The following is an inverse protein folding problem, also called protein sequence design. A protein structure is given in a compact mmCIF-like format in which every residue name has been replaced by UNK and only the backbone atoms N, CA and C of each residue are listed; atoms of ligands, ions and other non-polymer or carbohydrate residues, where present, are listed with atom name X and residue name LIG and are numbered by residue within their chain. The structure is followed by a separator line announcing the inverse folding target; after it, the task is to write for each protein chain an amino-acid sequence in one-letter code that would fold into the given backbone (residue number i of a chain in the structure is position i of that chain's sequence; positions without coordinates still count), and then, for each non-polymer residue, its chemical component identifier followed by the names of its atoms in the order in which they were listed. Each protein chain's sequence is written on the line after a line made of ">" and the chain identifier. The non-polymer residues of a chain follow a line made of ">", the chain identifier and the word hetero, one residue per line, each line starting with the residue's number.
data_IF_737618541665
#
_entry.id   IF_737618541665
#
_cell.length_a   1.000
_cell.length_b   1.000
_cell.length_c   1.000
_cell.angle_alpha   90.00
_cell.angle_beta   90.00
_cell.angle_gamma   90.00
#
_symmetry.space_group_name_H-M   'P 1'
#
loop_
_entity.id
_entity.type
_entity.pdbx_description
1 polymer ?
#
# COMPACT_ATOMS: atom_id res chain seq x y z
N UNK A 1 -37.63 8.27 -18.93
CA UNK A 1 -37.58 8.50 -17.62
C UNK A 1 -35.45 8.27 -17.78
N UNK A 2 -35.25 9.39 -17.81
CA UNK A 2 -33.13 9.29 -17.86
C UNK A 2 -32.81 8.45 -16.80
N UNK A 3 -31.83 7.42 -16.41
CA UNK A 3 -31.55 6.83 -15.13
C UNK A 3 -29.75 7.12 -15.77
N UNK A 4 -29.97 8.28 -15.32
CA UNK A 4 -28.53 8.73 -14.13
C UNK A 4 -27.80 7.75 -13.72
N UNK A 5 -26.70 6.70 -13.79
CA UNK A 5 -26.28 6.14 -13.26
C UNK A 5 -24.87 6.56 -12.84
N UNK A 6 -24.59 7.01 -11.86
CA UNK A 6 -23.09 7.32 -11.00
C UNK A 6 -21.94 5.86 -11.29
N UNK A 7 -21.86 5.83 -12.28
CA UNK A 7 -20.64 4.37 -12.45
C UNK A 7 -19.28 5.16 -11.55
N UNK A 8 -18.90 5.99 -11.82
CA UNK A 8 -17.56 6.51 -10.41
C UNK A 8 -18.22 5.30 -8.89
N UNK A 9 -19.61 5.92 -8.31
CA UNK A 9 -19.61 5.44 -7.02
C UNK A 9 -20.20 4.12 -7.00
N UNK A 10 -20.32 3.73 -7.80
CA UNK A 10 -20.77 2.15 -7.68
C UNK A 10 -19.42 1.46 -7.21
N UNK A 11 -18.62 1.81 -8.47
CA UNK A 11 -16.78 1.12 -8.18
C UNK A 11 -16.71 1.12 -6.75
N UNK A 12 -16.56 2.44 -6.01
CA UNK A 12 -16.09 2.30 -4.99
C UNK A 12 -16.94 2.05 -3.97
N UNK A 13 -17.99 2.01 -3.74
CA UNK A 13 -18.89 0.72 -3.06
C UNK A 13 -18.47 -0.63 -3.03
N UNK A 14 -18.28 -1.23 -4.22
CA UNK A 14 -18.10 -2.25 -4.12
C UNK A 14 -16.40 -2.83 -3.72
N UNK A 15 -15.44 -1.46 -4.13
CA UNK A 15 -14.06 -1.74 -3.60
C UNK A 15 -14.19 -2.03 -2.05
N UNK A 16 -15.41 -0.42 -1.23
CA UNK A 16 -15.06 -0.59 0.25
C UNK A 16 -15.34 -2.02 0.77
N UNK A 17 -16.55 -2.97 0.25
CA UNK A 17 -16.95 -3.99 0.60
C UNK A 17 -15.64 -4.91 0.56
N UNK A 18 -14.94 -4.93 -0.21
CA UNK A 18 -13.91 -6.24 -0.12
C UNK A 18 -12.84 -5.10 0.30
N UNK A 19 -12.70 -3.74 0.77
CA UNK A 19 -11.47 -3.53 2.01
C UNK A 19 -11.96 -4.19 3.37
N UNK A 20 -13.55 -3.77 3.55
CA UNK A 20 -13.89 -4.30 4.66
C UNK A 20 -13.59 -6.16 4.64
N UNK A 21 -13.88 -6.85 3.94
CA UNK A 21 -13.86 -8.41 4.08
C UNK A 21 -12.35 -8.55 4.38
N UNK A 22 -11.28 -7.67 3.53
CA UNK A 22 -10.28 -8.37 3.45
C UNK A 22 -9.64 -7.54 5.22
N UNK A 23 -10.02 -6.30 5.56
CA UNK A 23 -9.62 -6.25 6.96
C UNK A 23 -9.92 -7.28 7.89
N UNK A 24 -10.82 -7.50 7.79
CA UNK A 24 -11.98 -8.26 9.09
C UNK A 24 -11.15 -10.42 8.82
N UNK A 25 -10.69 -10.43 7.80
CA UNK A 25 -10.05 -11.76 7.44
C UNK A 25 -8.30 -11.44 8.01
N UNK A 26 -7.80 -10.27 7.85
CA UNK A 26 -6.47 -10.17 8.64
C UNK A 26 -6.67 -10.10 10.01
N UNK A 27 -7.35 -9.68 10.73
CA UNK A 27 -7.80 -9.65 11.89
C UNK A 27 -7.55 -10.94 12.81
N UNK A 28 -8.54 -11.95 11.34
CA UNK A 28 -9.00 -13.70 12.08
C UNK A 28 -7.37 -13.96 11.80
N UNK A 29 -6.54 -13.86 10.64
CA UNK A 29 -5.12 -14.22 10.93
C UNK A 29 -3.77 -13.78 11.53
N UNK A 30 -4.03 -12.23 11.93
CA UNK A 30 -3.67 -12.13 12.85
C UNK A 30 -1.73 -11.32 12.26
N UNK A 31 -2.89 -11.02 11.14
CA UNK A 31 -1.73 -10.28 10.22
C UNK A 31 -2.17 -8.66 10.13
N UNK A 32 -1.14 -7.85 10.25
CA UNK A 32 -0.94 -6.39 10.48
C UNK A 32 -0.35 -6.33 8.95
N UNK A 33 -1.78 -5.29 8.23
CA UNK A 33 -1.34 -4.61 6.93
C UNK A 33 -1.27 -3.22 6.85
N UNK A 34 -0.33 -2.81 6.38
CA UNK A 34 0.42 -1.37 6.54
C UNK A 34 0.29 -1.02 4.65
N UNK A 35 -0.63 -0.09 4.53
CA UNK A 35 -0.48 0.63 3.14
C UNK A 35 0.82 1.57 3.23
N UNK A 36 1.61 1.84 2.45
CA UNK A 36 3.04 2.83 2.50
C UNK A 36 2.93 3.55 1.29
N UNK A 37 2.54 4.84 1.10
CA UNK A 37 2.47 5.69 0.01
C UNK A 37 3.86 6.90 -0.15
N UNK A 38 3.21 7.56 -0.75
CA UNK A 38 4.16 8.47 -1.45
C UNK A 38 4.51 9.33 -2.88
N UNK A 39 5.38 10.17 -2.86
CA UNK A 39 5.74 10.60 -4.45
C UNK A 39 6.33 9.15 -4.72
N UNK A 40 6.83 9.17 -6.23
CA UNK A 40 7.89 8.67 -6.60
C UNK A 40 9.30 9.02 -5.86
N UNK A 41 10.44 8.06 -5.74
CA UNK A 41 11.51 8.65 -5.53
C UNK A 41 11.93 9.37 -3.67
N UNK A 42 11.04 9.18 -3.52
CA UNK A 42 10.48 9.84 -1.94
C UNK A 42 11.06 8.83 -0.65
N UNK A 43 11.88 7.74 -1.16
CA UNK A 43 12.78 6.53 -0.28
C UNK A 43 11.18 5.43 0.49
N UNK A 44 10.69 5.07 -0.12
CA UNK A 44 9.71 3.86 0.27
C UNK A 44 10.78 2.91 0.48
N UNK A 45 11.38 2.07 -0.67
CA UNK A 45 12.39 0.81 -0.50
C UNK A 45 13.22 0.88 0.56
N UNK A 46 13.85 2.40 0.64
CA UNK A 46 14.85 2.47 1.52
C UNK A 46 14.53 2.17 2.93
N UNK A 47 13.31 2.88 3.38
CA UNK A 47 12.58 2.70 4.44
C UNK A 47 12.20 1.37 4.95
N UNK A 48 11.64 0.55 3.29
CA UNK A 48 11.19 -1.00 4.05
C UNK A 48 12.92 -1.76 4.41
N UNK A 49 13.31 -1.34 3.70
CA UNK A 49 14.77 -2.41 3.70
C UNK A 49 15.07 -2.12 5.31
N UNK A 50 15.24 -1.26 5.99
CA UNK A 50 15.86 -0.40 7.03
C UNK A 50 14.69 -1.23 7.71
N UNK A 51 13.70 -0.88 8.24
CA UNK A 51 12.84 -1.82 8.83
C UNK A 51 12.57 -3.14 8.52
N UNK A 52 12.50 -3.86 7.26
CA UNK A 52 12.84 -5.26 7.36
C UNK A 52 14.15 -5.48 8.16
N UNK A 53 15.44 -5.09 7.81
CA UNK A 53 16.66 -5.71 8.92
C UNK A 53 16.40 -5.39 10.77
N UNK A 54 15.58 -4.33 10.67
CA UNK A 54 15.47 -4.20 12.12
C UNK A 54 14.32 -5.03 12.93
N UNK A 55 13.79 -5.74 11.87
CA UNK A 55 12.67 -6.71 12.70
C UNK A 55 12.41 -7.86 12.11
N UNK A 56 12.94 -8.42 11.39
CA UNK A 56 13.26 -9.65 10.69
C UNK A 56 13.51 -10.50 11.74
N UNK A 57 14.09 -10.85 13.12
CA UNK A 57 14.29 -11.50 13.55
C UNK A 57 12.80 -11.34 14.99
N UNK A 58 12.01 -10.87 14.87
CA UNK A 58 11.12 -10.20 15.88
C UNK A 58 9.79 -10.70 14.99
N UNK A 59 9.42 -11.00 13.56
CA UNK A 59 8.51 -11.17 13.15
C UNK A 59 8.64 -11.34 11.85
N UNK A 60 7.31 -12.33 11.35
CA UNK A 60 7.79 -12.82 10.33
C UNK A 60 7.11 -11.86 8.73
N UNK A 61 7.60 -10.98 8.05
CA UNK A 61 7.24 -9.45 7.01
C UNK A 61 7.32 -10.41 5.79
N UNK A 62 6.40 -9.75 4.97
CA UNK A 62 5.78 -10.04 3.91
C UNK A 62 5.68 -8.50 2.97
N UNK A 63 6.16 -8.46 1.73
CA UNK A 63 6.51 -7.21 1.27
C UNK A 63 5.07 -7.04 -0.13
N UNK A 64 4.49 -6.67 -0.50
CA UNK A 64 3.93 -6.58 -1.81
C UNK A 64 4.02 -5.37 -2.73
N UNK A 65 4.90 -5.44 -3.36
CA UNK A 65 5.63 -4.08 -4.35
C UNK A 65 4.56 -4.08 -5.49
N UNK A 66 4.04 -2.38 -5.76
CA UNK A 66 3.13 -2.22 -6.95
C UNK A 66 4.50 -1.33 -7.68
N UNK A 67 4.58 -2.03 -8.42
CA UNK A 67 5.13 -1.38 -9.82
C UNK A 67 4.27 -1.34 -10.93
N UNK A 68 4.91 -0.77 -12.12
CA UNK A 68 4.56 -0.54 -13.49
C UNK A 68 5.26 -1.77 -14.41
N UNK A 69 6.56 -1.80 -14.55
CA UNK A 69 7.20 -2.84 -14.91
C UNK A 69 8.78 -3.26 -14.78
N UNK A 70 8.97 -2.91 -13.20
CA UNK A 70 9.96 -3.34 -12.37
C UNK A 70 10.21 -3.66 -11.71
N UNK A 71 11.13 -5.38 -11.22
CA UNK A 71 11.64 -5.76 -10.29
C UNK A 71 12.42 -5.24 -9.46
N UNK A 72 12.88 -4.03 -9.10
CA UNK A 72 14.12 -3.63 -8.55
C UNK A 72 14.13 -3.62 -7.03
N UNK A 73 12.91 -3.03 -6.86
CA UNK A 73 12.24 -2.86 -5.36
C UNK A 73 12.15 -4.53 -4.90
N UNK A 74 11.66 -5.02 -5.41
CA UNK A 74 10.84 -6.43 -4.96
C UNK A 74 12.39 -7.32 -4.37
N UNK A 75 13.24 -7.24 -5.91
CA UNK A 75 14.68 -7.82 -4.89
C UNK A 75 15.21 -7.50 -4.13
N UNK A 76 15.53 -6.17 -3.60
CA UNK A 76 15.78 -5.28 -3.25
C UNK A 76 15.46 -5.41 -1.52
N UNK A 77 13.93 -5.59 -1.49
CA UNK A 77 13.72 -5.96 -0.03
C UNK A 77 13.12 -7.39 0.10
N UNK A 78 13.43 -8.51 -1.16
CA UNK A 78 13.96 -10.13 -0.72
C UNK A 78 14.95 -9.85 -0.17
N UNK A 79 16.14 -9.54 -0.53
CA UNK A 79 17.88 -9.19 -0.36
C UNK A 79 17.81 -8.97 1.28
N UNK A 80 16.73 -7.85 1.73
CA UNK A 80 16.52 -7.56 3.40
C UNK A 80 16.23 -8.73 4.16
N UNK A 81 15.75 -9.69 3.44
CA UNK A 81 15.36 -10.57 4.23
C UNK A 81 13.39 -11.06 4.25
N UNK A 82 12.90 -9.95 3.78
CA UNK A 82 11.29 -10.11 3.95
C UNK A 82 10.81 -11.64 2.46
N UNK A 83 9.96 -11.64 2.65
CA UNK A 83 9.30 -12.60 1.53
C UNK A 83 8.67 -11.64 0.69
N UNK A 84 8.90 -11.77 -0.63
CA UNK A 84 8.44 -10.38 -1.33
C UNK A 84 7.31 -11.07 -2.47
N UNK A 85 6.35 -10.43 -3.16
CA UNK A 85 5.67 -10.45 -4.85
C UNK A 85 5.58 -9.20 -4.82
N UNK A 86 5.95 -9.01 -6.27
CA UNK A 86 4.98 -8.03 -7.21
C UNK A 86 3.95 -7.97 -8.16
N UNK A 87 2.81 -6.55 -7.90
CA UNK A 87 2.39 -6.62 -8.50
C UNK A 87 1.92 -5.93 -9.77
N UNK A 88 2.09 -6.64 -10.82
CA UNK A 88 2.16 -5.87 -11.65
C UNK A 88 0.40 -4.65 -12.10
N UNK A 89 0.77 -3.84 -11.84
CA UNK A 89 -0.27 -2.90 -12.16
C UNK A 89 -0.78 -2.19 -13.52
N UNK A 90 -0.08 -2.98 -14.74
CA UNK A 90 -0.61 -2.22 -15.69
C UNK A 90 -0.86 -1.00 -16.08
N UNK A 91 -0.52 -0.06 -15.34
CA UNK A 91 0.00 1.51 -15.89
C UNK A 91 -1.50 1.77 -15.30
N UNK A 92 -2.17 1.27 -13.93
CA UNK A 92 -2.95 1.86 -12.76
C UNK A 92 -1.91 2.95 -11.93
N UNK A 93 -2.33 3.55 -11.76
CA UNK A 93 -2.03 4.43 -10.72
C UNK A 93 -2.02 4.43 -9.08
N UNK A 94 -3.10 3.47 -9.09
CA UNK A 94 -3.26 3.15 -7.48
C UNK A 94 -3.75 1.75 -7.22
N UNK A 95 -4.01 0.56 -6.48
CA UNK A 95 -3.93 -0.42 -5.79
C UNK A 95 -5.57 -0.46 -5.17
N UNK A 96 -5.93 -1.24 -5.59
CA UNK A 96 -7.29 -1.72 -4.97
C UNK A 96 -7.88 -2.88 -3.53
N UNK A 97 -8.53 -3.12 -2.89
CA UNK A 97 -8.91 -3.97 -2.14
C UNK A 97 -8.37 -5.05 -2.70
N UNK A 98 -9.32 -5.47 -3.76
CA UNK A 98 -8.93 -6.73 -4.80
C UNK A 98 -7.29 -7.38 -5.02
N UNK A 99 -6.79 -6.46 -5.69
CA UNK A 99 -5.72 -6.64 -5.85
C UNK A 99 -4.49 -6.59 -4.65
N UNK A 100 -4.71 -6.10 -3.87
CA UNK A 100 -4.44 -6.04 -2.57
C UNK A 100 -4.69 -7.91 -1.65
N UNK A 101 -5.57 -8.11 -1.66
CA UNK A 101 -5.81 -9.97 -1.73
C UNK A 101 -5.25 -10.52 -2.08
N UNK A 102 -5.33 -10.36 -3.42
CA UNK A 102 -4.25 -11.12 -4.49
C UNK A 102 -2.85 -11.11 -4.28
N UNK A 103 -2.26 -9.96 -3.54
CA UNK A 103 -0.73 -10.14 -3.55
C UNK A 103 -1.16 -10.54 -1.81
N UNK A 104 -1.87 -10.76 -0.93
CA UNK A 104 -1.22 -11.33 0.14
C UNK A 104 -1.74 -12.75 -0.17
N UNK A 105 -2.35 -13.42 -0.62
CA UNK A 105 -2.82 -14.61 -0.91
C UNK A 105 -1.51 -15.36 -2.09
N UNK A 106 -0.67 -14.38 -2.42
CA UNK A 106 0.45 -15.09 -3.45
C UNK A 106 1.68 -14.63 -2.60
N UNK A 107 1.98 -13.81 -1.36
CA UNK A 107 2.75 -14.21 -0.40
C UNK A 107 2.40 -15.19 0.60
N UNK A 108 1.54 -15.94 1.09
CA UNK A 108 0.99 -16.86 1.71
C UNK A 108 0.95 -16.68 3.05
N UNK A 109 -0.26 -16.04 3.14
CA UNK A 109 -1.01 -14.78 4.16
C UNK A 109 -1.24 -15.64 5.29
N UNK A 110 -0.91 -17.06 5.94
CA UNK A 110 -0.98 -17.43 7.17
C UNK A 110 0.38 -18.03 7.54
N UNK A 111 1.77 -17.11 7.23
CA UNK A 111 3.02 -17.21 7.55
C UNK A 111 3.64 -15.85 7.78
N UNK A 112 2.79 -14.88 8.05
CA UNK A 112 3.03 -13.51 7.84
C UNK A 112 2.75 -12.54 9.21
N UNK A 113 3.02 -11.90 9.82
CA UNK A 113 3.15 -10.86 11.22
C UNK A 113 2.55 -9.39 10.77
N UNK A 114 3.66 -9.02 9.91
CA UNK A 114 3.76 -8.19 9.04
C UNK A 114 3.68 -8.18 7.41
N UNK A 115 2.50 -7.57 6.97
CA UNK A 115 2.57 -7.40 5.54
C UNK A 115 2.65 -5.86 5.23
N UNK A 116 3.25 -5.67 4.35
CA UNK A 116 3.71 -3.79 4.06
C UNK A 116 3.47 -4.13 2.33
N UNK A 117 2.82 -3.20 1.81
CA UNK A 117 1.97 -3.00 0.77
C UNK A 117 2.62 -1.82 0.34
N UNK A 118 3.84 -1.99 -0.25
CA UNK A 118 4.33 -0.40 -1.10
C UNK A 118 3.66 -0.31 -2.18
N UNK A 119 2.80 0.81 -2.36
CA UNK A 119 1.87 1.41 -3.25
C UNK A 119 2.66 2.29 -4.17
N UNK A 120 1.60 2.44 -5.37
CA UNK A 120 2.35 3.20 -6.46
C UNK A 120 3.14 4.96 -5.76
N UNK A 121 3.85 4.96 -6.74
CA UNK A 121 4.47 6.46 -6.37
C UNK A 121 3.46 7.54 -6.88
N UNK A 122 2.41 8.05 -5.92
CA UNK A 122 1.54 8.81 -5.92
C UNK A 122 0.61 9.30 -5.29
N UNK A 123 0.74 11.08 -5.01
CA UNK A 123 -0.17 11.63 -3.73
C UNK A 123 -1.75 11.61 -3.96
N UNK A 124 -1.92 11.55 -5.26
CA UNK A 124 -3.40 11.65 -5.79
C UNK A 124 -4.17 10.52 -6.11
N UNK A 125 -3.94 9.29 -6.62
CA UNK A 125 -4.82 8.19 -6.79
C UNK A 125 -5.10 7.45 -5.75
N UNK A 126 -3.60 7.18 -5.18
CA UNK A 126 -3.68 5.89 -3.76
C UNK A 126 -4.78 6.38 -2.48
N UNK A 127 -4.61 8.02 -2.56
CA UNK A 127 -5.60 8.36 -1.40
C UNK A 127 -7.13 8.26 -1.54
N UNK A 128 -7.80 8.11 -3.00
CA UNK A 128 -9.20 7.74 -3.22
C UNK A 128 -9.36 5.86 -3.20
N UNK A 129 -8.90 5.39 -2.49
CA UNK A 129 -8.91 3.90 -2.94
C UNK A 129 -8.85 3.11 -1.54
N UNK A 130 -9.54 2.73 -0.87
CA UNK A 130 -9.31 2.08 0.05
C UNK A 130 -8.86 0.28 0.00
N UNK A 131 -7.59 -0.02 0.42
CA UNK A 131 -7.27 -1.22 0.02
C UNK A 131 -6.95 -2.21 0.84
N UNK A 132 -7.83 -1.86 2.03
CA UNK A 132 -8.41 -3.26 3.39
C UNK A 132 -7.11 -3.06 4.20
N UNK A 133 -6.18 -2.56 4.20
CA UNK A 133 -5.18 -2.31 5.18
C UNK A 133 -5.91 -1.58 6.51
N UNK A 134 -4.48 -2.22 7.40
CA UNK A 134 -5.37 -1.76 8.90
C UNK A 134 -4.42 -0.38 9.42
N UNK A 135 -4.04 -0.19 8.81
CA UNK A 135 -3.04 1.21 9.23
C UNK A 135 -2.52 1.68 7.23
N UNK A 136 -2.50 2.66 7.00
CA UNK A 136 -1.82 3.64 5.80
C UNK A 136 -0.58 4.76 6.58
N UNK A 137 0.73 4.90 5.99
CA UNK A 137 1.63 5.67 6.29
C UNK A 137 1.89 6.02 4.67
N UNK A 138 2.08 7.18 5.28
CA UNK A 138 2.91 8.09 4.45
C UNK A 138 4.39 8.26 4.06
N UNK A 139 5.46 8.65 3.55
CA UNK A 139 6.07 9.61 2.97
C UNK A 139 6.41 10.44 2.30
N UNK A 140 6.79 11.56 3.08
CA UNK A 140 7.00 12.92 2.18
C UNK A 140 8.52 13.16 2.39
N UNK A 141 9.37 13.95 1.62
CA UNK A 141 10.54 13.58 1.58
C UNK A 141 11.31 15.46 1.25
N UNK A 142 11.82 15.90 1.98
CA UNK A 142 12.40 17.30 2.36
C UNK A 142 12.36 17.81 0.79
N UNK A 143 13.09 17.11 -0.35
CA UNK A 143 13.16 17.86 -1.37
C UNK A 143 12.00 18.40 -2.38
N UNK A 144 10.82 17.34 -1.73
CA UNK A 144 9.45 17.70 -2.76
C UNK A 144 9.07 18.82 -2.17
N UNK A 145 9.06 19.66 -1.33
CA UNK A 145 8.82 20.72 -0.41
C UNK A 145 7.31 20.83 0.50
N UNK A 146 7.52 21.91 1.06
CA UNK A 146 6.23 21.97 2.38
C UNK A 146 5.27 22.06 2.22
N UNK A 147 4.77 22.64 1.05
CA UNK A 147 3.64 23.00 0.28
C UNK A 147 2.59 21.68 -0.07
N UNK A 148 3.43 20.62 0.18
CA UNK A 148 2.08 19.33 -0.30
C UNK A 148 1.54 18.97 0.77
N UNK A 149 1.16 19.41 2.21
CA UNK A 149 0.06 19.61 2.29
C UNK A 149 -1.82 20.00 2.04
N UNK A 150 -0.90 21.27 1.48
CA UNK A 150 -1.92 22.48 1.06
C UNK A 150 -1.87 21.91 -0.63
N UNK A 151 -1.07 21.17 -1.32
CA UNK A 151 -1.66 20.35 -2.41
C UNK A 151 -2.05 19.21 -2.92
N UNK A 152 -2.21 18.57 -1.85
CA UNK A 152 -2.65 17.45 -1.91
C UNK A 152 -3.46 16.79 -0.52
N UNK A 153 -4.27 18.12 0.06
CA UNK A 153 -5.17 17.43 1.30
C UNK A 153 -5.57 16.26 1.69
N UNK A 154 -6.02 15.72 0.61
CA UNK A 154 -6.74 14.37 1.05
C UNK A 154 -5.61 13.42 1.04
N UNK A 155 -4.99 13.29 0.65
CA UNK A 155 -3.87 12.21 1.05
C UNK A 155 -3.33 12.45 2.41
N UNK A 156 -3.09 14.02 2.90
CA UNK A 156 -2.60 13.71 4.35
C UNK A 156 -4.06 13.60 5.42
N UNK A 157 -5.08 13.79 4.76
CA UNK A 157 -5.86 13.41 5.68
C UNK A 157 -6.62 11.90 5.64
N UNK A 158 -5.86 11.11 4.95
CA UNK A 158 -6.59 9.69 5.03
C UNK A 158 -5.18 8.61 5.63
N UNK A 159 -4.14 9.09 5.90
CA UNK A 159 -3.13 8.66 6.66
C UNK A 159 -3.09 8.79 8.00
N UNK A 160 -2.61 7.45 8.96
CA UNK A 160 -2.53 7.21 10.11
C UNK A 160 -1.15 7.79 10.74
N UNK A 161 0.16 7.82 9.86
CA UNK A 161 1.10 8.11 9.70
C UNK A 161 1.79 9.14 8.58
N UNK A 162 2.49 10.37 9.20
CA UNK A 162 3.65 10.84 8.00
C UNK A 162 5.08 10.69 8.56
N UNK A 163 5.76 10.01 7.44
CA UNK A 163 6.81 10.12 7.64
C UNK A 163 7.63 11.16 7.30
N UNK A 164 8.70 11.95 7.57
CA UNK A 164 8.93 13.03 7.14
C UNK A 164 10.78 13.04 6.79
N UNK A 165 10.91 12.51 5.35
CA UNK A 165 12.21 11.67 4.84
C UNK A 165 13.19 13.15 4.08
#
# INVERSE_FOLDING_TARGET
>A
MLKTIEIKQSVFEDNNKHADLLRETLKQNKTFLLNLMSSPGSGKTTTLIKTIAALKNEMRIGIIEADIDSDVDAIAVQKAGAKAVQLHTGGMCHLTAEMTRRGLEALGIEDIDLAILENVGNLVCPAEFDTGASKSAMILSVPEGDDKPLKYPLMFTVVDLLLIN
#
